data_IF_159114334925
#
_entry.id   IF_159114334925
#
_cell.length_a   1.000
_cell.length_b   1.000
_cell.length_c   1.000
_cell.angle_alpha   90.00
_cell.angle_beta   90.00
_cell.angle_gamma   90.00
#
_symmetry.space_group_name_H-M   'P 1'
#
loop_
_entity.id
_entity.type
_entity.pdbx_description
1 polymer ?
#
# COMPACT_ATOMS: atom_id res chain seq x y z
N UNK A 1 -39.67 18.07 6.51
CA UNK A 1 -39.13 16.45 6.20
C UNK A 1 -37.63 17.02 5.40
N UNK A 2 -36.44 17.22 5.55
CA UNK A 2 -35.67 17.31 4.39
C UNK A 2 -34.97 15.29 3.94
N UNK A 3 -35.60 15.31 2.59
CA UNK A 3 -35.75 14.08 1.76
C UNK A 3 -34.24 13.33 1.88
N UNK A 4 -33.96 12.19 2.69
CA UNK A 4 -32.84 11.40 2.29
C UNK A 4 -32.01 11.12 0.87
N UNK A 5 -32.97 11.83 0.09
CA UNK A 5 -32.56 11.77 -1.69
C UNK A 5 -31.40 12.80 -2.06
N UNK A 6 -31.00 13.64 -0.86
CA UNK A 6 -30.08 14.69 -1.22
C UNK A 6 -29.19 14.72 -0.22
N UNK A 7 -28.89 13.59 0.23
CA UNK A 7 -27.47 13.54 0.86
C UNK A 7 -26.97 12.84 0.19
N UNK A 8 -25.64 12.89 -0.20
CA UNK A 8 -24.52 12.67 -1.02
C UNK A 8 -24.47 11.82 -2.31
N UNK A 9 -23.97 11.92 -3.51
CA UNK A 9 -23.95 11.51 -4.09
C UNK A 9 -22.64 10.24 -3.86
N UNK A 10 -22.49 9.60 -2.99
CA UNK A 10 -21.97 9.10 -2.03
C UNK A 10 -20.82 7.99 -3.46
N UNK A 11 -19.97 8.04 -3.47
CA UNK A 11 -18.77 7.51 -4.62
C UNK A 11 -18.96 6.53 -3.74
N UNK A 12 -19.93 4.97 -3.69
CA UNK A 12 -19.41 4.45 -3.26
C UNK A 12 -18.81 3.16 -4.40
N UNK A 13 -17.74 2.14 -3.18
CA UNK A 13 -17.00 1.07 -4.46
C UNK A 13 -18.19 0.21 -5.51
N UNK A 14 -18.53 0.27 -6.20
CA UNK A 14 -19.24 -0.18 -7.30
C UNK A 14 -19.71 -1.97 -6.95
N UNK A 15 -20.85 -2.15 -6.71
CA UNK A 15 -21.25 -3.82 -6.65
C UNK A 15 -21.09 -4.35 -7.72
N UNK A 16 -20.67 -5.37 -7.42
CA UNK A 16 -20.67 -7.05 -8.19
C UNK A 16 -21.98 -7.16 -7.86
N UNK A 17 -22.80 -7.66 -9.68
CA UNK A 17 -23.99 -8.16 -10.06
C UNK A 17 -23.36 -9.54 -10.44
N UNK A 18 -22.08 -10.10 -11.20
CA UNK A 18 -21.90 -11.06 -11.31
C UNK A 18 -20.62 -11.38 -11.74
N UNK A 19 -20.36 -12.16 -11.46
CA UNK A 19 -18.74 -12.53 -12.36
C UNK A 19 -18.61 -12.33 -13.71
N UNK A 20 -19.47 -11.94 -14.61
CA UNK A 20 -18.86 -11.32 -15.88
C UNK A 20 -18.50 -10.29 -15.81
N UNK A 21 -18.69 -9.61 -14.44
CA UNK A 21 -18.27 -8.13 -14.11
C UNK A 21 -16.96 -7.64 -14.12
N UNK A 22 -16.22 -8.96 -13.67
CA UNK A 22 -14.97 -9.13 -13.91
C UNK A 22 -13.99 -9.94 -14.75
N UNK A 23 -13.04 -8.77 -15.21
CA UNK A 23 -11.86 -9.21 -16.62
C UNK A 23 -10.54 -9.26 -15.92
N UNK A 24 -10.27 -10.50 -15.32
CA UNK A 24 -8.83 -10.91 -15.12
C UNK A 24 -8.06 -10.32 -16.17
N UNK A 25 -7.00 -9.76 -15.97
CA UNK A 25 -6.12 -9.36 -16.70
C UNK A 25 -4.47 -10.10 -16.53
N UNK A 26 -4.53 -10.67 -15.69
CA UNK A 26 -2.72 -11.46 -15.31
C UNK A 26 -4.16 -12.83 -14.60
N UNK A 27 -4.21 -14.05 -15.54
CA UNK A 27 -4.44 -15.72 -15.59
C UNK A 27 -3.37 -16.38 -15.05
N UNK A 28 -2.04 -15.87 -14.34
CA UNK A 28 -1.21 -16.44 -13.96
C UNK A 28 -0.51 -16.78 -12.42
N UNK A 29 -1.78 -15.79 -11.85
CA UNK A 29 -2.19 -15.38 -10.07
C UNK A 29 -2.41 -16.64 -10.06
N UNK A 30 -2.86 -16.59 -8.22
CA UNK A 30 -2.96 -17.72 -7.31
C UNK A 30 -4.91 -17.27 -7.19
N UNK A 31 -5.13 -15.64 -7.36
CA UNK A 31 -6.48 -15.86 -7.74
C UNK A 31 -7.73 -16.01 -8.89
N UNK A 32 -8.28 -16.98 -9.20
CA UNK A 32 -9.15 -17.62 -9.76
C UNK A 32 -10.94 -16.52 -9.70
N UNK A 33 -10.77 -16.27 -11.06
CA UNK A 33 -12.07 -15.21 -10.93
C UNK A 33 -12.90 -15.49 -10.35
N UNK A 34 -13.45 -16.77 -9.81
CA UNK A 34 -14.81 -16.89 -9.20
C UNK A 34 -14.05 -16.65 -7.47
N UNK A 35 -12.97 -16.60 -7.57
CA UNK A 35 -12.19 -16.89 -6.41
C UNK A 35 -12.36 -15.33 -5.76
N UNK A 36 -11.94 -14.36 -6.95
CA UNK A 36 -12.24 -12.78 -6.74
C UNK A 36 -13.44 -12.47 -7.00
N UNK A 37 -14.75 -12.88 -7.04
CA UNK A 37 -15.64 -12.57 -7.36
C UNK A 37 -16.69 -13.09 -5.79
N UNK A 38 -16.06 -14.03 -5.21
CA UNK A 38 -16.65 -14.65 -4.02
C UNK A 38 -15.97 -13.37 -3.07
N UNK A 39 -15.19 -12.91 -3.00
CA UNK A 39 -14.06 -12.21 -1.77
C UNK A 39 -14.89 -10.93 -1.75
N UNK A 40 -14.83 -10.67 -3.20
CA UNK A 40 -15.89 -9.35 -3.57
C UNK A 40 -17.62 -9.17 -2.88
N UNK A 41 -17.76 -10.36 -3.36
CA UNK A 41 -19.13 -10.47 -3.00
C UNK A 41 -19.77 -10.30 -1.94
N UNK A 42 -18.74 -10.49 -0.76
CA UNK A 42 -19.37 -10.20 0.58
C UNK A 42 -18.92 -8.61 1.19
N UNK A 43 -18.28 -7.79 0.23
CA UNK A 43 -18.09 -5.90 0.30
C UNK A 43 -19.63 -6.07 1.34
N UNK A 44 -20.78 -5.87 0.41
CA UNK A 44 -22.12 -5.26 0.90
C UNK A 44 -22.16 -4.95 2.76
N UNK A 45 -22.04 -6.39 2.89
CA UNK A 45 -22.06 -6.45 4.78
C UNK A 45 -20.75 -6.17 5.09
N UNK A 46 -19.75 -6.21 4.61
CA UNK A 46 -18.45 -5.79 5.40
C UNK A 46 -18.67 -3.54 4.81
N UNK A 47 -18.93 -3.22 4.24
CA UNK A 47 -19.14 -2.17 4.22
C UNK A 47 -19.49 -1.48 5.43
N UNK A 48 -20.72 -1.80 6.01
CA UNK A 48 -21.00 -1.67 7.63
C UNK A 48 -20.17 -1.59 8.56
N UNK A 49 -19.10 -2.19 8.47
CA UNK A 49 -18.16 -2.65 9.57
C UNK A 49 -16.75 -1.65 9.72
N UNK A 50 -16.96 -0.58 8.59
CA UNK A 50 -15.59 -0.24 8.09
C UNK A 50 -14.93 -0.45 7.09
N UNK A 51 -15.13 -1.92 7.16
CA UNK A 51 -14.30 -2.10 5.54
C UNK A 51 -13.57 -1.41 4.39
N UNK A 52 -14.11 0.20 4.44
CA UNK A 52 -13.82 0.36 3.24
C UNK A 52 -13.37 1.92 3.25
N UNK A 53 -12.25 2.09 3.10
CA UNK A 53 -11.94 3.29 2.89
C UNK A 53 -11.58 3.91 2.17
N UNK A 54 -12.35 5.47 1.41
CA UNK A 54 -12.69 6.56 0.23
C UNK A 54 -11.56 7.51 0.59
N UNK A 55 -10.84 8.26 -0.29
CA UNK A 55 -10.23 9.51 -0.62
C UNK A 55 -10.97 9.84 -2.22
N UNK A 56 -10.28 11.31 -2.33
CA UNK A 56 -10.92 12.00 -3.62
C UNK A 56 -10.66 11.39 -4.85
N UNK A 57 -9.50 10.75 -4.54
CA UNK A 57 -8.26 9.50 -5.80
C UNK A 57 -8.58 8.39 -5.47
N UNK A 58 -8.33 7.58 -4.45
CA UNK A 58 -8.14 6.05 -4.37
C UNK A 58 -9.67 5.65 -3.21
N UNK A 59 -9.87 4.58 -3.66
CA UNK A 59 -10.35 3.44 -2.24
C UNK A 59 -9.64 2.01 -2.29
N UNK A 60 -9.82 2.10 -1.39
CA UNK A 60 -9.39 0.77 -0.83
C UNK A 60 -10.62 -0.23 0.12
N UNK A 61 -10.63 -1.44 -0.17
CA UNK A 61 -11.80 -2.19 0.16
C UNK A 61 -10.63 -3.17 0.97
N UNK A 62 -11.28 -3.89 2.11
CA UNK A 62 -10.46 -4.80 2.72
C UNK A 62 -11.69 -6.13 3.11
N UNK A 63 -11.47 -7.55 2.96
CA UNK A 63 -12.07 -8.51 3.06
C UNK A 63 -11.48 -9.52 3.27
N UNK A 64 -11.68 -10.61 4.19
CA UNK A 64 -11.07 -11.58 4.79
C UNK A 64 -9.80 -12.11 4.41
N UNK A 65 -8.66 -10.48 5.45
CA UNK A 65 -7.44 -10.86 4.89
C UNK A 65 -6.83 -10.62 3.58
N UNK A 66 -7.79 -9.43 2.50
CA UNK A 66 -6.93 -9.17 1.42
C UNK A 66 -7.08 -7.68 1.46
N UNK A 67 -7.13 -6.86 0.38
CA UNK A 67 -6.90 -5.32 0.09
C UNK A 67 -6.93 -5.44 -1.42
N UNK A 68 -8.88 -4.52 -1.78
CA UNK A 68 -8.58 -4.65 -2.93
C UNK A 68 -8.46 -2.69 -3.09
N UNK A 69 -7.57 -2.39 -4.48
CA UNK A 69 -7.35 -1.36 -4.61
C UNK A 69 -8.08 -0.75 -5.85
N UNK A 70 -8.68 0.37 -5.97
CA UNK A 70 -8.61 0.78 -7.33
C UNK A 70 -8.27 2.77 -6.93
N UNK A 71 -8.46 3.15 -8.45
CA UNK A 71 -8.66 4.96 -8.44
C UNK A 71 -9.67 5.20 -8.97
N UNK A 72 -10.10 6.35 -8.72
CA UNK A 72 -11.64 6.88 -8.92
C UNK A 72 -11.39 7.87 -10.62
N UNK A 73 -10.20 8.07 -10.51
CA UNK A 73 -9.67 8.92 -11.11
C UNK A 73 -9.68 8.12 -12.76
N UNK A 74 -9.23 6.81 -12.56
CA UNK A 74 -8.67 6.05 -13.89
C UNK A 74 -9.60 4.96 -14.35
N UNK A 75 -10.83 5.65 -14.03
CA UNK A 75 -12.25 5.00 -14.54
C UNK A 75 -12.31 5.38 -15.82
N UNK A 76 -12.65 4.30 -17.03
CA UNK A 76 -12.62 4.64 -18.13
C UNK A 76 -14.26 4.27 -19.13
N UNK A 77 -14.78 4.79 -19.68
CA UNK A 77 -15.91 3.96 -20.57
C UNK A 77 -14.86 2.78 -21.82
N UNK A 78 -13.53 3.21 -22.09
CA UNK A 78 -12.69 2.37 -22.59
C UNK A 78 -12.16 1.28 -22.57
N UNK A 79 -12.58 0.06 -22.37
CA UNK A 79 -12.18 -1.58 -22.11
C UNK A 79 -10.81 -1.43 -22.62
N UNK A 80 -10.55 -1.43 -24.05
CA UNK A 80 -9.37 -1.65 -24.60
C UNK A 80 -8.43 -0.88 -24.14
N UNK A 81 -8.03 0.23 -24.00
CA UNK A 81 -7.32 1.61 -23.46
C UNK A 81 -7.02 1.31 -22.45
N UNK A 82 -7.81 0.67 -21.08
CA UNK A 82 -8.08 0.73 -19.51
C UNK A 82 -7.10 -0.85 -19.98
N UNK A 83 -7.86 -2.07 -20.18
CA UNK A 83 -6.73 -3.00 -20.80
C UNK A 83 -5.31 -3.01 -21.00
N UNK A 84 -5.04 -2.38 -21.80
CA UNK A 84 -3.48 -2.11 -22.15
C UNK A 84 -2.90 -1.15 -21.31
N UNK A 85 -3.80 -0.33 -20.55
CA UNK A 85 -2.91 0.51 -18.82
C UNK A 85 -2.49 -0.93 -18.33
N UNK A 86 -3.87 -1.71 -17.61
CA UNK A 86 -3.59 -2.44 -16.37
C UNK A 86 -2.42 -3.73 -16.80
N UNK A 87 -2.88 -4.26 -18.59
CA UNK A 87 -1.21 -5.13 -18.98
C UNK A 87 -0.28 -4.70 -18.72
N UNK A 88 0.10 -3.37 -18.54
CA UNK A 88 1.63 -2.85 -18.02
C UNK A 88 1.94 -2.55 -16.86
N UNK A 89 0.85 -2.29 -15.94
CA UNK A 89 0.90 -2.69 -14.64
C UNK A 89 1.15 -4.38 -14.23
N UNK A 90 0.55 -5.13 -14.55
CA UNK A 90 0.69 -6.59 -14.16
C UNK A 90 2.58 -6.80 -14.97
N UNK A 91 2.89 -6.43 -16.55
CA UNK A 91 4.20 -6.70 -16.77
C UNK A 91 5.00 -6.10 -15.65
N UNK A 92 4.69 -5.02 -15.29
CA UNK A 92 5.60 -4.21 -14.36
C UNK A 92 6.04 -4.78 -13.35
N UNK A 93 4.47 -5.67 -12.22
CA UNK A 93 4.71 -6.42 -11.21
C UNK A 93 5.80 -7.27 -11.19
N UNK A 94 5.43 -8.39 -12.77
CA UNK A 94 6.09 -9.50 -12.51
C UNK A 94 7.46 -9.08 -12.79
N UNK A 95 7.65 -7.63 -13.52
CA UNK A 95 9.63 -7.42 -13.71
C UNK A 95 10.19 -6.68 -12.03
N UNK A 96 9.51 -6.30 -11.51
CA UNK A 96 9.94 -5.69 -10.59
C UNK A 96 10.33 -6.45 -9.33
N UNK A 97 9.22 -7.40 -8.96
CA UNK A 97 8.62 -8.08 -7.85
C UNK A 97 8.95 -7.69 -6.13
N UNK A 98 8.89 -5.98 -6.72
CA UNK A 98 8.83 -5.31 -5.35
C UNK A 98 7.06 -5.18 -4.61
N UNK A 99 6.06 -5.64 -5.38
CA UNK A 99 4.88 -6.43 -5.26
C UNK A 99 4.86 -7.75 -4.23
N UNK A 100 3.76 -7.73 -3.75
CA UNK A 100 3.27 -9.45 -2.93
C UNK A 100 3.40 -10.37 -4.18
N UNK A 101 3.50 -11.69 -4.33
CA UNK A 101 3.58 -12.62 -5.39
C UNK A 101 1.96 -12.53 -5.41
N UNK A 102 1.46 -12.61 -4.93
CA UNK A 102 -0.16 -13.13 -4.79
C UNK A 102 -1.04 -11.92 -5.17
N UNK A 103 -0.37 -10.92 -5.90
CA UNK A 103 -1.13 -9.73 -5.85
C UNK A 103 -1.74 -9.98 -7.42
N UNK A 104 -2.61 -9.31 -7.57
CA UNK A 104 -3.08 -9.76 -8.92
C UNK A 104 -4.00 -8.33 -9.55
N UNK A 105 -4.21 -8.57 -10.71
CA UNK A 105 -4.25 -6.97 -11.32
C UNK A 105 -6.11 -7.84 -12.08
N UNK A 106 -7.12 -6.37 -11.96
CA UNK A 106 -8.35 -6.99 -12.92
C UNK A 106 -8.69 -5.95 -13.15
N UNK A 107 -9.63 -5.92 -13.82
CA UNK A 107 -11.15 -4.37 -14.25
C UNK A 107 -12.24 -4.99 -13.86
N UNK A 108 -12.96 -4.48 -13.02
CA UNK A 108 -14.59 -4.27 -12.65
C UNK A 108 -15.13 -3.36 -13.56
N UNK A 109 -16.11 -4.06 -14.28
CA UNK A 109 -17.64 -2.77 -15.22
C UNK A 109 -18.51 -2.77 -14.18
N UNK A 110 -18.64 -1.49 -13.78
CA UNK A 110 -20.34 -0.69 -13.16
C UNK A 110 -21.51 -0.91 -13.81
N UNK A 111 -21.26 -1.43 -15.40
CA UNK A 111 -22.56 -1.25 -16.14
C UNK A 111 -22.19 0.15 -17.07
N UNK A 112 -21.66 0.98 -16.57
CA UNK A 112 -21.13 2.49 -17.67
C UNK A 112 -20.06 2.54 -17.46
N UNK A 113 -18.84 2.06 -16.76
CA UNK A 113 -17.15 2.36 -16.93
C UNK A 113 -16.74 1.22 -16.33
N UNK A 114 -15.51 1.01 -17.02
CA UNK A 114 -14.31 0.03 -16.42
C UNK A 114 -13.59 0.77 -15.36
N UNK A 115 -13.14 0.50 -14.50
CA UNK A 115 -12.56 0.21 -13.50
C UNK A 115 -11.37 -0.35 -13.09
N UNK A 116 -10.21 0.39 -13.55
CA UNK A 116 -8.74 -0.57 -13.11
C UNK A 116 -8.43 -1.05 -11.72
N UNK A 117 -8.47 -2.29 -11.68
CA UNK A 117 -8.14 -2.90 -9.43
C UNK A 117 -7.27 -3.81 -9.95
N UNK A 118 -6.27 -3.30 -8.54
CA UNK A 118 -5.71 -4.61 -7.98
C UNK A 118 -6.04 -5.39 -6.82
N UNK A 119 -5.62 -6.59 -6.29
CA UNK A 119 -5.68 -7.30 -5.28
C UNK A 119 -4.57 -7.59 -4.79
N UNK A 120 -4.22 -7.61 -3.76
CA UNK A 120 -3.39 -8.13 -2.83
C UNK A 120 -3.79 -9.29 -0.76
N UNK A 121 -3.22 -9.23 -0.67
CA UNK A 121 -3.19 -9.81 0.90
C UNK A 121 -2.44 -8.60 1.61
N UNK A 122 -3.37 -8.71 2.88
CA UNK A 122 -3.36 -7.66 3.20
C UNK A 122 -2.45 -7.49 4.25
N UNK A 123 -1.47 -6.67 4.09
CA UNK A 123 0.00 -6.03 4.53
C UNK A 123 -0.34 -5.63 5.80
N UNK A 124 0.45 -5.66 6.44
CA UNK A 124 0.36 -4.74 7.58
C UNK A 124 1.36 -3.33 7.49
N UNK A 125 1.01 -2.01 7.10
CA UNK A 125 1.38 -0.83 7.02
C UNK A 125 2.79 -1.07 7.93
N UNK A 126 4.01 -0.71 7.33
CA UNK A 126 5.40 -0.45 8.53
C UNK A 126 4.75 1.01 9.76
N UNK A 127 3.97 1.61 9.08
CA UNK A 127 3.74 2.51 10.53
C UNK A 127 2.61 2.15 11.60
N UNK A 128 2.25 0.94 10.96
CA UNK A 128 1.25 -0.03 12.01
C UNK A 128 1.87 -1.35 12.51
N UNK A 129 3.05 -0.92 12.42
CA UNK A 129 3.82 -2.07 13.19
C UNK A 129 3.91 -2.00 15.39
N UNK A 130 3.77 -2.98 15.82
CA UNK A 130 2.79 -2.79 16.81
C UNK A 130 4.35 -2.21 17.85
N UNK A 131 4.46 -1.47 19.18
CA UNK A 131 5.25 -1.47 19.84
C UNK A 131 5.07 -2.60 20.65
N UNK A 132 6.44 -3.23 20.84
CA UNK A 132 6.11 -4.30 22.32
C UNK A 132 5.34 -3.95 23.71
N UNK A 133 4.88 -2.80 23.50
CA UNK A 133 3.51 -2.53 24.77
C UNK A 133 2.26 -2.78 24.14
N UNK A 134 2.08 -3.20 23.28
CA UNK A 134 0.86 -3.76 22.92
C UNK A 134 -0.31 -2.55 22.57
N UNK A 135 0.55 -1.51 22.71
CA UNK A 135 -0.50 -0.49 22.14
C UNK A 135 0.07 -0.15 20.67
N UNK A 136 -1.19 -0.24 19.87
CA UNK A 136 -0.95 0.63 18.27
C UNK A 136 -1.03 2.38 18.47
N UNK A 137 0.66 2.27 17.28
CA UNK A 137 1.22 3.83 17.49
C UNK A 137 0.46 4.70 16.84
N UNK A 138 -0.96 4.93 17.10
CA UNK A 138 -1.81 5.33 16.06
C UNK A 138 -1.80 6.74 16.75
N UNK A 139 -0.53 7.80 15.73
CA UNK A 139 -0.88 8.96 15.80
C UNK A 139 0.15 10.43 16.13
N UNK A 140 0.57 9.98 17.81
CA UNK A 140 1.21 11.44 17.92
C UNK A 140 2.47 11.54 18.43
N UNK A 141 3.83 10.73 17.78
CA UNK A 141 4.47 10.76 17.88
C UNK A 141 6.27 10.71 16.86
N UNK A 142 5.49 10.76 15.67
CA UNK A 142 6.19 10.61 14.14
C UNK A 142 7.34 11.42 13.98
N UNK A 143 7.14 13.06 14.88
CA UNK A 143 7.92 14.03 15.04
C UNK A 143 8.86 14.02 15.66
N UNK A 144 9.44 13.38 16.69
CA UNK A 144 10.46 13.29 17.60
C UNK A 144 11.59 12.69 17.62
N UNK A 145 11.48 11.60 16.26
CA UNK A 145 12.73 9.79 16.02
C UNK A 145 13.98 10.80 15.17
N UNK A 146 14.09 11.83 14.45
CA UNK A 146 14.95 12.48 13.61
C UNK A 146 15.62 13.67 14.36
N UNK A 147 15.20 14.12 14.93
CA UNK A 147 15.99 15.16 15.91
C UNK A 147 16.77 14.74 16.73
N UNK A 148 16.83 13.87 17.29
CA UNK A 148 17.50 13.34 18.31
C UNK A 148 18.99 12.73 17.38
N UNK A 149 19.24 12.92 16.30
CA UNK A 149 20.20 12.64 15.68
C UNK A 149 20.82 13.90 14.96
N UNK A 150 21.25 15.17 15.88
CA UNK A 150 22.11 15.84 15.38
C UNK A 150 23.53 15.71 15.79
N UNK A 151 24.43 15.29 14.46
CA UNK A 151 26.25 14.89 15.06
C UNK A 151 26.63 16.02 16.18
N UNK A 152 27.05 15.98 17.46
CA UNK A 152 27.77 16.67 18.50
C UNK A 152 28.15 15.66 18.80
N UNK A 153 29.67 15.61 18.37
CA UNK A 153 30.85 15.01 19.03
C UNK A 153 30.23 13.51 19.67
N UNK A 154 31.14 12.36 18.90
CA UNK A 154 31.38 11.75 19.09
C UNK A 154 31.87 11.06 20.41
N UNK A 155 31.09 10.68 21.38
CA UNK A 155 31.28 10.25 22.49
C UNK A 155 30.97 9.35 22.53
N UNK A 156 32.33 8.11 22.64
CA UNK A 156 31.85 6.27 22.81
C UNK A 156 31.05 6.00 24.04
N UNK A 157 29.59 5.61 23.33
CA UNK A 157 29.27 4.67 24.43
C UNK A 157 28.70 5.40 25.74
N UNK A 158 27.13 5.92 24.90
CA UNK A 158 26.50 7.45 26.04
C UNK A 158 25.67 6.61 26.65
N UNK A 159 25.38 6.57 28.06
CA UNK A 159 23.76 6.10 28.90
C UNK A 159 22.81 6.01 28.07
N UNK A 160 22.53 6.10 27.23
CA UNK A 160 21.50 5.57 25.79
C UNK A 160 21.80 4.56 25.30
N UNK A 161 22.86 3.21 25.55
CA UNK A 161 23.31 2.21 25.37
C UNK A 161 22.77 1.43 26.76
N UNK A 162 22.70 1.80 27.41
CA UNK A 162 22.14 1.05 28.65
C UNK A 162 20.32 1.40 28.93
N UNK A 163 20.38 2.23 28.86
CA UNK A 163 18.83 3.20 28.70
C UNK A 163 18.03 1.83 27.93
N UNK A 164 18.62 1.82 26.69
CA UNK A 164 18.37 0.71 25.53
C UNK A 164 18.08 -0.64 25.95
N UNK A 165 19.15 -1.02 26.99
CA UNK A 165 19.47 -2.91 26.96
C UNK A 165 18.07 -2.89 27.93
N UNK A 166 17.88 -2.00 29.11
CA UNK A 166 17.11 -2.10 30.24
C UNK A 166 15.22 -2.33 29.83
N UNK A 167 14.65 -2.10 29.02
CA UNK A 167 13.60 -2.29 28.10
C UNK A 167 12.56 -2.85 26.93
N UNK A 168 13.67 -3.74 26.85
CA UNK A 168 12.50 -4.43 25.57
C UNK A 168 12.86 -4.30 24.14
N UNK A 169 13.18 -2.09 24.25
CA UNK A 169 12.46 -1.87 23.03
C UNK A 169 13.94 -1.27 21.79
N UNK A 170 15.24 -2.35 22.07
CA UNK A 170 16.22 -2.28 21.50
C UNK A 170 15.41 -3.45 20.12
N UNK A 171 14.67 -4.61 20.36
CA UNK A 171 14.33 -5.65 19.39
C UNK A 171 13.36 -5.13 18.81
N UNK A 172 12.83 -4.25 18.84
CA UNK A 172 11.89 -3.03 18.12
C UNK A 172 12.47 -2.32 17.21
N UNK A 173 13.43 -1.38 18.13
CA UNK A 173 14.62 -0.52 17.18
C UNK A 173 15.22 -0.78 15.99
N UNK A 174 15.70 -2.35 16.45
CA UNK A 174 16.39 -3.29 15.48
C UNK A 174 15.31 -3.49 14.37
N UNK A 175 14.42 -4.38 14.60
CA UNK A 175 13.56 -4.43 13.80
C UNK A 175 13.29 -3.09 12.73
N UNK A 176 12.56 -2.27 13.48
CA UNK A 176 12.55 -0.85 12.81
C UNK A 176 13.78 -0.58 11.65
N UNK A 177 14.71 -0.65 12.06
CA UNK A 177 15.95 -0.21 11.35
C UNK A 177 16.19 -1.16 10.31
N UNK A 178 15.91 -2.45 10.30
CA UNK A 178 16.45 -3.58 9.34
C UNK A 178 14.94 -3.17 8.26
N UNK A 179 13.72 -2.80 8.79
CA UNK A 179 12.66 -2.75 7.95
C UNK A 179 12.98 -1.52 6.90
N UNK A 180 13.44 -0.31 7.72
CA UNK A 180 13.78 1.02 6.69
C UNK A 180 14.79 0.52 5.97
N UNK A 181 15.80 -0.27 6.13
CA UNK A 181 17.05 -0.51 5.45
C UNK A 181 16.65 -1.32 4.29
N UNK A 182 15.23 -2.41 4.23
CA UNK A 182 14.83 -3.23 3.91
C UNK A 182 13.96 -2.19 2.55
N UNK A 183 13.34 -0.98 3.11
CA UNK A 183 12.65 -0.21 2.35
C UNK A 183 13.53 0.54 1.32
N UNK A 184 14.45 1.27 1.95
CA UNK A 184 15.68 2.04 1.09
C UNK A 184 16.42 0.69 -0.24
N UNK A 185 16.47 -0.41 0.54
CA UNK A 185 17.33 -1.11 -1.07
C UNK A 185 16.27 -1.72 -1.89
N UNK A 186 14.76 -2.12 -1.31
CA UNK A 186 13.89 -2.07 -2.40
C UNK A 186 13.88 -0.61 -3.41
N UNK A 187 13.57 0.73 -2.63
CA UNK A 187 13.49 1.93 -3.45
C UNK A 187 14.96 2.00 -4.75
N UNK A 188 15.68 1.52 -4.01
CA UNK A 188 17.36 1.38 -4.60
C UNK A 188 17.16 0.58 -5.60
N UNK A 189 16.98 -0.68 -5.68
CA UNK A 189 16.84 -1.72 -6.27
C UNK A 189 15.86 -1.44 -7.48
N UNK A 190 14.79 -0.55 -7.16
CA UNK A 190 13.59 -0.73 -8.15
C UNK A 190 14.61 0.72 -9.46
N UNK A 191 14.86 1.72 -8.78
CA UNK A 191 15.91 2.70 -9.76
C UNK A 191 16.87 1.98 -10.21
N UNK A 192 17.51 1.50 -9.57
CA UNK A 192 19.02 0.96 -10.42
C UNK A 192 19.03 0.04 -11.52
N UNK A 193 17.85 -0.95 -11.39
CA UNK A 193 18.28 -2.05 -11.75
C UNK A 193 16.38 -1.39 -13.07
N UNK A 194 15.59 -0.81 -12.93
CA UNK A 194 14.22 -0.76 -13.48
C UNK A 194 13.75 0.54 -14.27
N UNK A 195 14.76 1.54 -13.88
CA UNK A 195 14.29 3.04 -14.20
C UNK A 195 12.96 3.67 -13.26
N UNK A 196 12.83 2.83 -12.19
CA UNK A 196 11.75 3.10 -11.60
C UNK A 196 11.63 3.91 -9.98
N UNK A 197 10.83 4.77 -9.87
CA UNK A 197 11.29 5.49 -8.44
C UNK A 197 9.58 4.73 -7.55
N UNK A 198 9.56 4.73 -6.50
CA UNK A 198 8.85 4.30 -5.54
C UNK A 198 8.49 5.80 -4.50
N UNK A 199 6.82 5.94 -3.99
CA UNK A 199 7.23 6.86 -2.90
C UNK A 199 7.69 6.10 -1.68
N UNK A 200 8.50 6.98 -1.53
CA UNK A 200 9.05 7.24 0.18
C UNK A 200 8.78 6.75 1.04
N UNK A 201 6.97 7.53 1.27
CA UNK A 201 6.11 7.06 1.87
C UNK A 201 5.97 5.74 2.93
N UNK A 202 6.68 5.49 4.32
CA UNK A 202 6.77 4.63 4.82
C UNK A 202 5.00 3.59 4.83
N UNK A 203 4.20 4.77 4.79
CA UNK A 203 2.75 4.13 4.68
C UNK A 203 2.24 3.06 3.41
N UNK A 204 3.47 3.28 2.00
CA UNK A 204 3.31 2.75 1.30
C UNK A 204 3.50 1.46 0.77
N UNK A 205 4.41 1.07 2.22
CA UNK A 205 5.45 -0.31 2.37
C UNK A 205 4.49 -0.97 3.33
N UNK A 206 4.43 -2.35 3.32
CA UNK A 206 3.98 -3.56 4.25
C UNK A 206 4.95 -4.84 4.23
N UNK A 207 4.30 -5.19 5.49
CA UNK A 207 4.95 -6.75 6.01
C UNK A 207 3.76 -7.81 6.60
N UNK A 208 3.58 -8.55 5.61
CA UNK A 208 2.85 -9.94 5.90
C UNK A 208 2.85 -10.40 7.63
N UNK A 209 2.20 -10.80 8.30
CA UNK A 209 1.83 -10.67 9.85
C UNK A 209 3.10 -11.94 10.04
N UNK A 210 4.01 -11.99 10.86
CA UNK A 210 5.04 -12.30 11.24
C UNK A 210 6.21 -13.12 10.23
N UNK A 211 6.21 -12.26 9.08
CA UNK A 211 7.24 -12.46 7.94
C UNK A 211 8.19 -11.54 8.38
N UNK A 212 9.01 -11.00 7.43
CA UNK A 212 10.23 -9.97 7.66
C UNK A 212 10.29 -9.10 5.83
N UNK A 213 9.97 -10.07 5.43
CA UNK A 213 9.97 -9.32 3.92
C UNK A 213 9.10 -7.86 3.29
N UNK A 214 9.57 -7.01 3.01
CA UNK A 214 8.93 -5.55 2.68
C UNK A 214 8.23 -5.63 1.45
N UNK A 215 7.06 -5.43 1.35
CA UNK A 215 6.54 -5.09 -0.07
C UNK A 215 6.42 -3.75 -0.56
N UNK A 216 6.16 -3.07 -1.32
CA UNK A 216 5.53 -1.71 -1.88
C UNK A 216 3.93 -2.07 -2.24
N UNK A 217 3.63 -1.31 -1.69
CA UNK A 217 1.38 -1.80 -1.20
C UNK A 217 0.97 -0.80 -2.29
N UNK A 218 1.46 0.40 -2.70
CA UNK A 218 0.77 1.31 -3.86
C UNK A 218 1.05 0.66 -5.50
N UNK A 219 0.25 1.16 -6.16
CA UNK A 219 -0.02 0.90 -7.72
C UNK A 219 0.62 1.92 -8.35
N UNK A 220 0.84 2.93 -7.73
CA UNK A 220 2.08 4.08 -8.44
C UNK A 220 3.57 3.40 -8.45
N UNK A 221 3.84 4.05 -9.11
CA UNK A 221 5.53 4.05 -9.41
C UNK A 221 5.14 5.35 -10.25
N UNK A 222 6.77 5.87 -10.28
CA UNK A 222 7.28 7.03 -11.53
C UNK A 222 8.38 6.62 -12.20
N UNK A 223 8.45 7.16 -13.43
CA UNK A 223 9.77 6.90 -14.41
C UNK A 223 11.05 7.93 -13.46
N UNK A 224 11.96 7.56 -12.90
CA UNK A 224 13.03 7.78 -12.60
C UNK A 224 13.60 8.43 -13.88
N UNK A 225 13.32 9.47 -13.59
CA UNK A 225 14.53 10.85 -14.67
C UNK A 225 15.58 11.32 -14.06
N UNK A 226 15.59 11.83 -12.99
CA UNK A 226 17.02 12.38 -12.39
C UNK A 226 17.06 12.04 -11.12
N UNK A 227 17.92 12.16 -10.63
CA UNK A 227 18.71 12.37 -8.95
C UNK A 227 18.66 13.36 -7.97
N UNK A 228 18.36 14.26 -9.00
CA UNK A 228 17.66 15.70 -9.06
C UNK A 228 16.58 15.81 -8.15
N UNK A 229 15.84 14.97 -9.23
CA UNK A 229 14.09 15.59 -8.67
C UNK A 229 13.56 13.98 -7.65
N UNK A 230 14.57 13.25 -7.28
CA UNK A 230 14.78 12.24 -5.45
C UNK A 230 14.87 13.22 -4.78
N UNK A 231 16.41 14.09 -4.95
CA UNK A 231 16.34 14.98 -3.98
C UNK A 231 15.31 16.41 -3.74
N UNK A 232 14.44 16.39 -4.69
CA UNK A 232 13.56 16.88 -4.32
C UNK A 232 12.14 16.24 -3.63
N UNK A 233 11.76 15.21 -3.46
CA UNK A 233 11.29 14.22 -2.62
C UNK A 233 11.85 14.57 -1.34
N UNK A 234 11.42 15.45 -0.41
CA UNK A 234 11.85 16.09 0.71
C UNK A 234 12.04 15.27 1.76
N UNK A 235 13.07 14.65 1.89
CA UNK A 235 13.56 13.67 2.79
C UNK A 235 13.12 14.06 4.24
N UNK A 236 12.27 15.04 4.76
CA UNK A 236 11.91 15.18 5.88
C UNK A 236 10.96 13.97 6.90
N UNK A 237 10.80 12.93 6.02
CA UNK A 237 10.30 11.63 6.45
C UNK A 237 11.20 11.17 7.19
N UNK A 238 12.24 11.09 7.17
CA UNK A 238 13.33 10.18 7.79
C UNK A 238 14.16 11.63 8.58
N UNK A 239 13.96 12.64 8.58
CA UNK A 239 14.10 13.72 9.48
C UNK A 239 13.57 14.22 11.10
#
# INVERSE_FOLDING_TARGET
MISMENLVGTEQFPWLASPADLILVDDEGPLLRERLFALLSDIPARAAEGGVEMSSTTCLLFSQGWVVKTRQTDKSPDLAALKAQVARSVELTRRIAIWHPAKAWFIFHDGENYWPCSVTPRLIPITQLPDERGGSSQASEGRGWCRAVKPRGISLISPFFEKMQRGGMWRQRLRLCLVHRRMALLMATSILLYHVALDPNPSNYGIEQGKTRVYYMDDEVYAFSSWKELARWDVRVLS
#
